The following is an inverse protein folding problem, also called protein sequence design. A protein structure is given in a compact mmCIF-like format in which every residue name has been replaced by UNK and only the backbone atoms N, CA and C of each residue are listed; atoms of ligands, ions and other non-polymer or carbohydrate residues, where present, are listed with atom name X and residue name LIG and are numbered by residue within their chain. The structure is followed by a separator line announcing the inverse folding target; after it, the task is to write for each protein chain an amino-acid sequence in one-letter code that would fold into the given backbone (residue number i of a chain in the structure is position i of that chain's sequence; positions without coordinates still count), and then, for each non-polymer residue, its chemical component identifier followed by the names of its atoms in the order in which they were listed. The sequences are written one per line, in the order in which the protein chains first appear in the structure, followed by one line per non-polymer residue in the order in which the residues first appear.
data_IF_461295051851
#
_entry.id   IF_461295051851
#
_cell.length_a   1.000
_cell.length_b   1.000
_cell.length_c   1.000
_cell.angle_alpha   90.00
_cell.angle_beta   90.00
_cell.angle_gamma   90.00
#
_symmetry.space_group_name_H-M   'P 1'
#
loop_
_entity.id
_entity.type
_entity.pdbx_description
1 polymer ?
#
# COMPACT_ATOMS: atom_id res chain seq x y z
N UNK A 1 36.44 -71.29 1.80
CA UNK A 1 35.70 -70.59 2.79
C UNK A 1 35.86 -69.06 2.31
N UNK A 2 34.73 -68.79 1.62
CA UNK A 2 35.19 -67.36 0.84
C UNK A 2 34.00 -66.50 1.97
N UNK A 3 34.65 -65.21 2.17
CA UNK A 3 33.81 -63.91 2.87
C UNK A 3 33.72 -62.89 1.88
N UNK A 4 32.17 -62.89 1.48
CA UNK A 4 31.79 -61.92 0.82
C UNK A 4 31.61 -60.67 1.88
N UNK A 5 32.29 -59.66 1.44
CA UNK A 5 32.04 -58.38 2.15
C UNK A 5 30.46 -57.38 1.39
N UNK A 6 29.74 -57.16 2.14
CA UNK A 6 28.50 -56.13 1.35
C UNK A 6 29.14 -55.33 1.99
N UNK A 7 29.18 -53.92 0.74
CA UNK A 7 29.21 -52.81 1.59
C UNK A 7 27.80 -52.00 1.16
N UNK A 8 27.55 -51.43 2.39
CA UNK A 8 26.62 -50.79 2.33
C UNK A 8 26.93 -49.01 1.83
N UNK A 9 25.86 -49.18 0.51
CA UNK A 9 26.06 -47.40 0.38
C UNK A 9 25.08 -46.79 0.97
N UNK A 10 25.62 -45.76 1.73
CA UNK A 10 24.70 -45.00 2.56
C UNK A 10 24.72 -43.39 1.36
N UNK A 11 23.17 -43.44 0.97
CA UNK A 11 22.62 -42.56 0.42
C UNK A 11 22.26 -41.70 0.99
N UNK A 12 23.27 -40.32 1.19
CA UNK A 12 22.93 -38.68 1.91
C UNK A 12 21.96 -38.69 1.02
N UNK A 13 20.23 -37.95 1.75
CA UNK A 13 19.36 -37.47 0.97
C UNK A 13 19.33 -35.98 1.05
N UNK A 14 19.99 -35.11 0.82
CA UNK A 14 20.28 -33.62 0.57
C UNK A 14 18.92 -33.16 0.31
N UNK A 15 17.66 -32.28 1.44
CA UNK A 15 16.54 -32.03 1.77
C UNK A 15 17.24 -30.15 1.33
N UNK A 16 16.98 -29.78 0.32
CA UNK A 16 17.25 -28.47 -0.16
C UNK A 16 15.70 -27.90 0.30
N UNK A 17 16.13 -27.33 1.57
CA UNK A 17 14.88 -26.20 2.59
C UNK A 17 14.88 -25.21 0.98
N UNK A 18 13.60 -25.15 -0.11
CA UNK A 18 13.48 -24.00 -0.54
C UNK A 18 12.70 -23.18 0.33
N UNK A 19 13.51 -22.15 1.21
CA UNK A 19 12.90 -21.11 1.56
C UNK A 19 11.96 -20.33 0.56
N UNK A 20 10.30 -20.54 0.38
CA UNK A 20 9.57 -20.29 -0.39
C UNK A 20 9.13 -18.33 0.60
N UNK A 21 10.13 -17.29 0.13
CA UNK A 21 9.56 -15.60 0.29
C UNK A 21 8.42 -15.83 -0.56
N UNK A 22 7.42 -16.03 0.91
CA UNK A 22 5.59 -15.12 0.64
C UNK A 22 6.02 -14.13 0.13
N UNK A 23 5.91 -13.54 -1.16
CA UNK A 23 5.78 -12.31 -1.58
C UNK A 23 4.37 -11.81 -0.69
N UNK A 24 4.45 -11.48 0.36
CA UNK A 24 3.16 -11.01 0.59
C UNK A 24 2.72 -9.27 -0.32
N UNK A 25 1.43 -9.71 -1.15
CA UNK A 25 1.12 -8.34 -2.16
C UNK A 25 1.26 -6.86 -1.17
N UNK A 26 1.77 -6.20 -1.64
CA UNK A 26 2.27 -4.87 -1.21
C UNK A 26 0.75 -3.93 -1.26
N UNK A 27 -0.51 -4.37 -2.21
CA UNK A 27 -1.61 -3.57 -1.44
C UNK A 27 -2.61 -4.89 -0.79
N UNK A 28 -1.78 -5.57 0.10
CA UNK A 28 -2.29 -6.41 1.08
C UNK A 28 -2.33 -5.22 2.56
N UNK A 29 -3.48 -5.53 3.24
CA UNK A 29 -3.67 -4.66 4.73
C UNK A 29 -5.24 -5.15 5.11
N UNK A 30 -5.52 -3.90 6.13
CA UNK A 30 -6.72 -4.30 6.58
C UNK A 30 -7.29 -2.76 6.73
N UNK A 31 -7.99 -3.15 4.69
CA UNK A 31 -8.74 -2.04 4.54
C UNK A 31 -9.85 -1.90 4.72
N UNK A 32 -10.43 -0.94 5.19
CA UNK A 32 -11.79 -0.03 4.98
C UNK A 32 -12.09 1.00 4.16
N UNK A 33 -12.97 0.68 3.26
CA UNK A 33 -13.91 1.27 1.82
C UNK A 33 -14.16 2.28 2.54
N UNK A 34 -14.06 3.97 1.98
CA UNK A 34 -14.03 5.33 2.04
C UNK A 34 -15.62 5.34 1.38
N UNK A 35 -14.99 5.13 0.17
CA UNK A 35 -16.11 5.50 -1.14
C UNK A 35 -15.69 5.46 -2.45
N UNK A 36 -15.98 6.02 -3.01
CA UNK A 36 -15.67 6.45 -4.04
C UNK A 36 -15.84 7.74 -4.64
N UNK A 37 -14.58 8.33 -6.00
CA UNK A 37 -14.97 9.83 -6.34
C UNK A 37 -16.04 10.32 -7.13
N UNK A 38 -16.23 11.34 -7.18
CA UNK A 38 -17.76 11.87 -8.05
C UNK A 38 -17.83 11.24 -9.52
N UNK A 39 -16.85 11.05 -9.98
CA UNK A 39 -17.13 10.11 -11.11
C UNK A 39 -17.09 8.93 -11.46
N UNK A 40 -17.15 8.36 -9.94
CA UNK A 40 -17.54 6.74 -9.57
C UNK A 40 -16.37 6.06 -10.06
N UNK A 41 -14.69 6.57 -10.76
CA UNK A 41 -14.14 5.68 -11.35
C UNK A 41 -12.81 5.49 -10.55
N UNK A 42 -12.84 6.16 -9.15
CA UNK A 42 -11.64 5.83 -8.13
C UNK A 42 -12.28 5.53 -6.81
N UNK A 43 -12.00 4.29 -6.34
CA UNK A 43 -12.61 3.72 -4.85
C UNK A 43 -11.43 4.20 -3.87
N UNK A 44 -11.75 4.45 -2.84
CA UNK A 44 -11.27 4.88 -1.94
C UNK A 44 -10.65 4.00 -0.59
N UNK A 45 -10.06 3.57 -0.06
CA UNK A 45 -9.52 2.67 1.45
C UNK A 45 -9.03 3.15 2.41
N UNK A 46 -8.82 3.13 3.46
CA UNK A 46 -7.91 3.51 4.24
C UNK A 46 -6.96 1.95 4.72
N UNK A 47 -6.24 1.86 5.20
CA UNK A 47 -5.72 0.76 5.87
C UNK A 47 -5.74 0.65 7.69
N UNK A 48 -6.60 0.37 8.05
CA UNK A 48 -7.15 0.73 9.66
C UNK A 48 -5.83 -0.12 10.88
N UNK A 49 -5.32 -0.81 10.10
CA UNK A 49 -4.17 -1.44 10.69
C UNK A 49 -2.69 -0.87 10.45
N UNK A 50 -3.12 0.37 9.99
CA UNK A 50 -1.42 0.99 9.66
C UNK A 50 -1.45 2.59 10.50
N UNK A 51 -2.64 2.99 10.58
CA UNK A 51 -3.02 4.00 11.82
C UNK A 51 -1.94 4.04 12.95
N UNK A 52 -0.98 5.31 13.25
CA UNK A 52 -0.55 5.56 13.96
C UNK A 52 -0.20 7.21 14.37
N UNK A 53 -0.91 7.45 15.59
CA UNK A 53 -1.12 9.07 16.54
C UNK A 53 0.48 9.18 17.13
N UNK A 54 0.43 10.42 16.98
CA UNK A 54 1.31 11.40 17.32
C UNK A 54 0.95 12.34 17.77
N UNK A 55 0.93 13.12 19.06
CA UNK A 55 -0.31 14.03 19.80
C UNK A 55 -1.02 14.52 18.14
N UNK A 56 -1.26 15.37 17.35
CA UNK A 56 -2.39 15.48 16.78
C UNK A 56 -1.87 15.21 15.10
N UNK A 57 -0.76 14.72 15.02
CA UNK A 57 -0.41 14.30 13.71
C UNK A 57 -0.70 12.53 13.55
N UNK A 58 -1.45 12.01 12.58
CA UNK A 58 -1.99 10.74 12.35
C UNK A 58 -1.47 10.90 10.91
N UNK A 59 -0.69 9.44 11.17
CA UNK A 59 -0.04 8.74 9.56
C UNK A 59 -0.63 7.47 9.53
N UNK A 60 -1.09 7.08 8.10
CA UNK A 60 -1.83 6.24 8.16
C UNK A 60 -1.19 5.93 6.30
N UNK A 61 -1.67 4.22 5.61
CA UNK A 61 -1.57 3.72 4.40
C UNK A 61 -2.98 4.25 3.90
N UNK A 62 -3.08 4.68 2.67
CA UNK A 62 -4.89 4.75 1.97
C UNK A 62 -4.67 3.93 0.62
N UNK A 63 -5.11 3.97 -0.37
CA UNK A 63 -5.52 2.80 -1.57
C UNK A 63 -6.51 3.68 -2.47
N UNK A 64 -5.98 4.07 -3.48
CA UNK A 64 -6.97 4.41 -4.81
C UNK A 64 -6.86 3.54 -5.44
N UNK A 65 -7.80 3.02 -5.68
CA UNK A 65 -7.99 1.81 -7.29
C UNK A 65 -8.69 2.51 -8.48
N UNK A 66 -8.15 2.34 -9.29
CA UNK A 66 -9.14 2.66 -10.81
C UNK A 66 -9.53 1.90 -11.17
N UNK A 67 -11.21 2.09 -11.04
CA UNK A 67 -11.91 1.05 -11.77
C UNK A 67 -11.95 0.59 -13.07
N UNK A 68 -12.03 1.57 -13.79
CA UNK A 68 -12.18 1.51 -14.87
C UNK A 68 -10.77 2.52 -15.70
N UNK A 69 -9.39 1.95 -16.19
CA UNK A 69 -8.64 3.05 -16.48
C UNK A 69 -8.56 3.92 -17.89
N UNK A 70 -9.39 2.91 -18.96
CA UNK A 70 -9.84 3.95 -19.88
C UNK A 70 -10.49 5.37 -19.75
N UNK A 71 -11.19 5.27 -18.47
CA UNK A 71 -11.85 6.11 -17.91
C UNK A 71 -11.09 7.27 -17.01
N UNK A 72 -9.49 7.18 -16.82
CA UNK A 72 -8.35 7.53 -15.81
C UNK A 72 -7.65 8.24 -16.90
N UNK A 73 -7.82 9.90 -16.51
CA UNK A 73 -6.64 10.75 -17.65
C UNK A 73 -5.78 10.70 -16.17
N UNK A 74 -4.56 10.21 -16.41
CA UNK A 74 -3.19 10.67 -16.51
C UNK A 74 -2.40 11.50 -16.50
N UNK A 75 -2.16 12.27 -15.77
CA UNK A 75 -1.30 13.42 -16.27
C UNK A 75 -0.09 13.41 -15.59
N UNK A 76 1.09 13.57 -16.07
CA UNK A 76 2.50 13.21 -15.26
C UNK A 76 2.53 11.99 -14.59
N UNK A 77 1.66 11.45 -15.19
CA UNK A 77 2.06 9.69 -13.88
C UNK A 77 1.72 8.92 -15.28
N UNK A 78 2.69 7.56 -15.22
CA UNK A 78 2.41 6.48 -15.72
C UNK A 78 0.50 6.07 -15.61
N UNK A 79 0.27 4.95 -16.81
CA UNK A 79 -1.02 4.56 -16.16
C UNK A 79 -1.18 3.38 -15.17
N UNK A 80 -1.78 3.80 -14.27
CA UNK A 80 -1.74 2.48 -13.00
C UNK A 80 -2.84 2.20 -12.72
N UNK A 81 -3.48 0.72 -12.09
CA UNK A 81 -4.48 0.28 -11.58
C UNK A 81 -4.57 0.60 -10.09
N UNK A 82 -3.40 0.70 -9.40
CA UNK A 82 -3.81 0.97 -7.96
C UNK A 82 -2.16 1.87 -7.41
N UNK A 83 -3.27 3.45 -6.75
CA UNK A 83 -2.09 3.96 -5.97
C UNK A 83 -1.96 3.54 -4.27
N UNK A 84 -0.93 3.10 -3.72
CA UNK A 84 -1.15 2.82 -1.85
C UNK A 84 -0.13 4.35 -2.07
N UNK A 85 -0.26 4.64 -0.93
CA UNK A 85 -0.03 5.97 -0.64
C UNK A 85 0.21 5.57 1.23
N UNK A 86 1.70 6.51 1.59
CA UNK A 86 1.32 6.95 2.91
C UNK A 86 1.16 8.26 3.16
N UNK A 87 -0.53 8.57 3.90
CA UNK A 87 -0.29 9.84 4.28
C UNK A 87 -0.80 10.32 5.82
N UNK A 88 -0.37 11.41 6.14
CA UNK A 88 0.25 12.53 6.84
C UNK A 88 -1.66 13.70 7.49
N UNK A 89 -2.40 13.54 8.33
CA UNK A 89 -3.24 14.36 8.87
C UNK A 89 -2.80 15.40 9.82
N UNK A 90 -2.97 16.21 10.24
CA UNK A 90 -3.01 17.15 10.81
C UNK A 90 -4.50 17.69 11.66
N UNK A 91 -5.05 16.89 12.78
CA UNK A 91 -6.10 16.73 12.98
C UNK A 91 -6.78 18.15 13.57
N UNK A 92 -5.47 18.79 13.94
CA UNK A 92 -5.67 20.71 14.91
C UNK A 92 -5.99 21.30 13.32
N UNK A 93 -5.74 21.24 12.97
CA UNK A 93 -5.45 22.53 11.53
C UNK A 93 -6.04 21.83 10.16
N UNK A 94 -6.52 20.77 10.12
CA UNK A 94 -7.50 20.36 9.33
C UNK A 94 -6.45 20.40 7.81
N UNK A 95 -4.91 19.65 7.86
CA UNK A 95 -4.14 19.83 7.02
C UNK A 95 -3.94 18.26 6.52
N UNK A 96 -3.41 17.96 5.58
CA UNK A 96 -2.65 16.96 4.92
C UNK A 96 -1.60 16.72 4.28
N UNK A 97 -0.63 16.01 4.26
CA UNK A 97 -0.02 15.32 3.17
C UNK A 97 0.64 14.10 2.45
N UNK A 98 1.01 13.85 1.40
CA UNK A 98 1.45 12.52 1.20
C UNK A 98 3.23 12.39 1.48
N UNK A 99 3.44 11.41 2.11
CA UNK A 99 4.24 10.98 2.50
C UNK A 99 5.58 10.02 1.44
N UNK A 100 4.16 9.45 1.21
CA UNK A 100 5.15 8.50 -0.08
C UNK A 100 3.77 7.76 -1.57
N UNK A 101 4.18 7.14 -1.99
CA UNK A 101 3.07 6.79 -3.01
C UNK A 101 3.88 5.65 -4.22
N UNK A 102 3.17 4.71 -4.23
CA UNK A 102 3.50 3.64 -5.10
C UNK A 102 2.32 3.39 -5.86
N UNK A 103 2.75 3.27 -7.29
CA UNK A 103 2.02 2.88 -8.50
C UNK A 103 2.05 1.34 -9.03
N UNK A 104 0.97 0.83 -9.05
CA UNK A 104 1.09 -0.47 -9.08
C UNK A 104 0.06 -0.87 -10.38
N UNK A 105 0.32 -1.82 -10.96
CA UNK A 105 -0.47 -1.66 -12.23
C UNK A 105 -1.34 -2.91 -12.32
N UNK A 106 -1.80 -3.87 -13.27
CA UNK A 106 -3.23 -4.15 -13.24
C UNK A 106 -2.90 -5.78 -12.02
N UNK A 107 -1.62 -6.26 -12.16
CA UNK A 107 -1.44 -7.53 -11.56
C UNK A 107 -0.49 -7.41 -10.19
N UNK A 108 -0.51 -6.18 -9.82
CA UNK A 108 -0.08 -5.87 -8.65
C UNK A 108 1.41 -4.95 -8.69
N UNK A 109 1.87 -5.25 -9.79
CA UNK A 109 3.38 -5.26 -9.98
C UNK A 109 3.44 -3.50 -9.82
N UNK A 110 5.04 -3.37 -8.90
CA UNK A 110 5.25 -1.57 -8.93
C UNK A 110 5.92 -1.00 -9.96
N UNK A 111 5.28 -0.03 -10.63
CA UNK A 111 5.34 0.79 -11.89
C UNK A 111 6.46 1.89 -11.40
N UNK A 112 6.08 2.68 -10.02
CA UNK A 112 6.75 3.81 -10.01
C UNK A 112 6.60 4.02 -8.21
N UNK A 113 7.40 4.51 -7.86
CA UNK A 113 7.63 4.65 -6.02
C UNK A 113 8.28 6.18 -5.79
N UNK A 114 7.74 7.08 -5.31
CA UNK A 114 7.47 8.31 -5.30
C UNK A 114 8.07 8.60 -3.18
N UNK A 115 9.31 9.23 -2.81
CA UNK A 115 9.17 9.33 -1.60
C UNK A 115 9.12 10.73 -1.57
N UNK A 116 8.70 11.31 -0.38
CA UNK A 116 8.49 13.05 -0.58
C UNK A 116 8.72 12.90 1.02
N UNK A 117 9.92 14.07 1.55
CA UNK A 117 9.93 14.31 2.94
C UNK A 117 9.55 15.21 2.98
N UNK A 118 9.58 15.57 4.78
CA UNK A 118 8.65 16.41 5.32
C UNK A 118 8.79 17.78 4.48
N UNK A 119 9.53 18.20 4.25
CA UNK A 119 9.43 19.66 3.49
C UNK A 119 9.30 19.57 2.26
N UNK A 120 9.38 18.71 1.39
CA UNK A 120 9.36 18.88 -0.14
C UNK A 120 8.02 19.10 -0.67
N UNK A 121 6.74 18.68 0.02
CA UNK A 121 5.47 19.13 -0.18
C UNK A 121 4.98 19.70 0.95
N UNK A 122 3.96 21.02 0.11
CA UNK A 122 3.05 21.93 0.99
C UNK A 122 2.23 21.05 2.01
N UNK A 123 1.63 21.25 2.99
CA UNK A 123 0.25 20.49 3.59
C UNK A 123 -0.75 21.28 2.91
N UNK A 124 -1.55 20.50 2.24
CA UNK A 124 -2.99 20.93 1.57
C UNK A 124 -4.12 21.11 2.60
N UNK A 125 -5.06 21.80 2.39
CA UNK A 125 -6.21 22.05 3.21
C UNK A 125 -7.14 20.70 2.79
N UNK A 126 -7.63 20.56 3.73
CA UNK A 126 -9.01 19.08 3.42
C UNK A 126 -10.45 20.17 3.31
N UNK A 127 -10.51 19.53 1.70
CA UNK A 127 -11.43 20.28 1.34
C UNK A 127 -12.86 19.36 1.34
N UNK A 128 -14.21 19.94 1.49
CA UNK A 128 -15.06 19.29 1.70
C UNK A 128 -15.93 18.62 0.35
N UNK A 129 -15.92 17.48 0.38
CA UNK A 129 -16.29 16.08 -0.37
C UNK A 129 -15.26 15.33 -0.93
N UNK A 130 -14.03 15.78 -0.62
CA UNK A 130 -12.54 14.84 -0.85
C UNK A 130 -12.25 13.55 -0.23
N UNK A 131 -11.81 12.84 -0.88
CA UNK A 131 -10.94 11.57 -0.36
C UNK A 131 -10.95 12.06 1.30
N UNK A 132 -9.55 13.07 1.28
CA UNK A 132 -8.87 13.64 2.60
C UNK A 132 -10.18 14.07 3.57
N UNK A 133 -11.31 14.45 2.94
CA UNK A 133 -12.29 14.54 4.42
C UNK A 133 -12.85 13.42 4.93
N UNK A 134 -13.16 12.61 4.12
CA UNK A 134 -13.12 11.22 4.45
C UNK A 134 -12.55 10.46 5.72
N UNK A 135 -11.09 10.29 4.74
CA UNK A 135 -9.97 10.08 5.70
C UNK A 135 -9.90 10.57 7.35
N UNK A 136 -9.66 12.09 7.11
CA UNK A 136 -9.84 13.08 8.49
C UNK A 136 -11.36 12.34 9.57
N UNK A 137 -11.69 12.74 8.82
CA UNK A 137 -13.54 12.33 9.63
C UNK A 137 -13.03 11.06 10.32
N UNK A 138 -12.49 9.91 9.31
CA UNK A 138 -12.00 8.73 10.09
C UNK A 138 -11.18 8.22 11.15
N UNK A 139 -10.31 9.25 10.86
CA UNK A 139 -9.21 9.25 12.03
C UNK A 139 -8.55 10.68 13.18
N UNK A 140 -9.49 11.33 12.48
CA UNK A 140 -9.76 12.59 13.68
C UNK A 140 -10.69 12.15 14.57
N UNK A 141 -11.70 11.52 14.47
CA UNK A 141 -12.62 11.87 15.14
C UNK A 141 -12.93 11.28 16.80
N UNK A 142 -11.81 10.51 17.32
CA UNK A 142 -11.44 9.72 18.48
C UNK A 142 -10.34 10.39 18.98
#
# INVERSE_FOLDING_TARGET
MSIRHLTASMAISTILAACTTTNVPKASGSWIELGVSASGNIQYALDSGSIKRQGNMVTFRDRKTVIDPKQQYYSNTPAYKTALSTTQIDCSRKLFRVLDVELLDAHGELIRQDHFGETDLRPMGITSGSAAEQQYQHVCSH
#
